data_IF_581094241054
#
_entry.id   IF_581094241054
#
_cell.length_a   1.000
_cell.length_b   1.000
_cell.length_c   1.000
_cell.angle_alpha   90.00
_cell.angle_beta   90.00
_cell.angle_gamma   90.00
#
_symmetry.space_group_name_H-M   'P 1'
#
loop_
_entity.id
_entity.type
_entity.pdbx_description
1 polymer ?
#
# COMPACT_ATOMS: atom_id res chain seq x y z
N UNK A 1 39.85 0.27 8.31
CA UNK A 1 38.72 0.12 7.82
C UNK A 1 37.31 0.99 7.41
N UNK A 2 37.44 1.20 6.15
CA UNK A 2 36.33 2.28 5.49
C UNK A 2 35.41 1.08 5.25
N UNK A 3 34.40 0.18 6.08
CA UNK A 3 33.71 -0.76 5.24
C UNK A 3 32.06 -0.33 5.08
N UNK A 4 31.93 0.97 5.23
CA UNK A 4 30.59 1.39 5.95
C UNK A 4 29.99 2.40 4.72
N UNK A 5 30.87 2.77 3.56
CA UNK A 5 30.80 3.91 1.90
C UNK A 5 30.52 2.53 0.96
N UNK A 6 31.60 1.12 1.26
CA UNK A 6 31.37 0.27 0.20
C UNK A 6 30.00 -0.94 0.04
N UNK A 7 29.70 -1.06 0.96
CA UNK A 7 28.46 -1.55 1.27
C UNK A 7 27.08 -1.68 0.75
N UNK A 8 27.19 0.42 0.91
CA UNK A 8 25.81 0.47 0.49
C UNK A 8 26.28 1.00 -1.27
N UNK A 9 27.18 0.59 -1.53
CA UNK A 9 27.24 0.79 -3.37
C UNK A 9 27.18 -0.48 -3.75
N UNK A 10 26.93 -1.80 -3.20
CA UNK A 10 26.70 -2.59 -3.79
C UNK A 10 24.96 -2.54 -4.17
N UNK A 11 25.08 -3.00 -5.59
CA UNK A 11 23.86 -2.86 -6.20
C UNK A 11 23.65 -4.36 -6.72
N UNK A 12 22.98 -5.29 -6.47
CA UNK A 12 23.11 -6.42 -7.32
C UNK A 12 21.78 -6.03 -8.49
N UNK A 13 22.01 -6.70 -9.66
CA UNK A 13 21.41 -6.21 -10.75
C UNK A 13 20.37 -7.66 -11.27
N UNK A 14 19.14 -7.56 -11.23
CA UNK A 14 18.26 -8.52 -11.67
C UNK A 14 17.80 -7.77 -12.70
N UNK A 15 16.90 -9.09 -13.93
CA UNK A 15 15.97 -8.86 -14.78
C UNK A 15 14.54 -8.51 -13.98
N UNK A 16 13.73 -8.02 -14.45
CA UNK A 16 12.35 -8.17 -13.62
C UNK A 16 12.36 -9.72 -13.33
N UNK A 17 12.52 -10.77 -14.18
CA UNK A 17 12.40 -12.00 -13.87
C UNK A 17 13.08 -12.86 -13.17
N UNK A 18 14.39 -12.74 -12.49
CA UNK A 18 14.96 -12.90 -11.44
C UNK A 18 14.94 -12.19 -10.07
N UNK A 19 14.16 -10.95 -10.68
CA UNK A 19 13.59 -10.14 -9.03
C UNK A 19 12.21 -10.70 -8.39
N UNK A 20 11.66 -11.49 -9.56
CA UNK A 20 10.27 -11.93 -9.05
C UNK A 20 10.86 -12.73 -8.12
N UNK A 21 11.62 -13.97 -9.19
CA UNK A 21 11.47 -15.27 -7.90
C UNK A 21 12.23 -15.05 -6.89
N UNK A 22 13.62 -13.95 -6.72
CA UNK A 22 14.20 -13.58 -5.42
C UNK A 22 13.09 -12.53 -4.71
N UNK A 23 12.06 -12.39 -5.17
CA UNK A 23 10.82 -11.82 -3.76
C UNK A 23 10.21 -12.63 -3.73
N UNK A 24 9.38 -14.22 -4.20
CA UNK A 24 8.67 -14.74 -4.05
C UNK A 24 9.80 -15.98 -2.91
N UNK A 25 10.67 -16.24 -3.41
CA UNK A 25 11.76 -16.61 -2.27
C UNK A 25 11.75 -15.99 -0.75
N UNK A 26 11.94 -15.08 -1.35
CA UNK A 26 11.91 -14.10 0.28
C UNK A 26 10.59 -14.00 1.07
N UNK A 27 9.59 -13.88 0.21
CA UNK A 27 8.12 -14.25 0.75
C UNK A 27 7.95 -15.33 1.26
N UNK A 28 8.45 -16.40 1.00
CA UNK A 28 8.22 -17.52 1.59
C UNK A 28 9.16 -18.06 2.78
N UNK A 29 10.21 -17.52 2.72
CA UNK A 29 11.25 -17.49 3.48
C UNK A 29 10.72 -17.21 4.42
N UNK A 30 10.32 -15.71 5.02
CA UNK A 30 10.13 -14.87 6.15
C UNK A 30 8.59 -14.51 6.25
N UNK A 31 7.63 -15.30 5.65
CA UNK A 31 5.96 -15.30 5.74
C UNK A 31 5.70 -13.81 5.27
N UNK A 32 6.31 -13.20 4.14
CA UNK A 32 5.86 -12.15 3.91
C UNK A 32 4.65 -11.85 3.42
N UNK A 33 3.74 -11.08 4.34
CA UNK A 33 2.33 -11.08 3.36
C UNK A 33 2.07 -10.02 2.60
N UNK A 34 2.75 -8.58 2.78
CA UNK A 34 2.46 -7.63 2.07
C UNK A 34 3.78 -7.35 0.94
N UNK A 35 4.12 -6.75 0.03
CA UNK A 35 4.82 -5.97 -1.11
C UNK A 35 4.65 -4.72 -1.40
N UNK A 36 5.23 -3.71 -1.76
CA UNK A 36 4.92 -2.45 -2.21
C UNK A 36 5.81 -2.12 -3.19
N UNK A 37 5.12 -1.65 -4.49
CA UNK A 37 6.31 -1.19 -5.48
C UNK A 37 7.19 -2.56 -5.92
N UNK A 38 6.92 -3.74 -6.26
CA UNK A 38 8.09 -4.59 -6.74
C UNK A 38 8.89 -3.91 -7.79
N UNK A 39 7.94 -3.89 -8.72
CA UNK A 39 8.68 -3.49 -9.99
C UNK A 39 8.49 -1.69 -10.08
N UNK A 40 9.61 -1.17 -11.09
CA UNK A 40 9.22 0.12 -11.97
C UNK A 40 7.55 0.34 -12.16
N UNK A 41 7.39 1.98 -12.09
CA UNK A 41 5.81 1.79 -12.54
C UNK A 41 5.61 1.94 -14.31
N UNK A 42 6.70 2.13 -14.85
CA UNK A 42 6.73 2.08 -16.06
C UNK A 42 6.48 0.22 -16.84
N UNK A 43 6.97 -0.50 -15.72
CA UNK A 43 7.18 -2.34 -16.12
C UNK A 43 5.77 -2.60 -15.91
N UNK A 44 4.56 -2.41 -16.53
CA UNK A 44 3.35 -2.78 -16.58
C UNK A 44 3.50 -4.54 -16.83
N UNK A 45 3.97 -4.78 -17.45
CA UNK A 45 4.03 -6.47 -17.54
C UNK A 45 4.52 -7.49 -16.91
N UNK A 46 5.72 -6.45 -16.38
CA UNK A 46 6.20 -7.52 -14.61
C UNK A 46 5.15 -7.38 -13.80
N UNK A 47 4.67 -6.47 -13.61
CA UNK A 47 3.26 -6.62 -12.47
C UNK A 47 2.56 -7.24 -12.81
N UNK A 48 1.80 -7.69 -14.39
CA UNK A 48 0.92 -8.06 -13.94
C UNK A 48 1.27 -9.73 -14.16
N UNK A 49 2.24 -10.16 -15.04
CA UNK A 49 2.85 -11.63 -14.65
C UNK A 49 2.88 -11.71 -13.15
N UNK A 50 3.69 -10.93 -12.44
CA UNK A 50 3.97 -11.59 -10.93
C UNK A 50 2.67 -11.26 -10.05
N UNK A 51 1.88 -10.57 -10.58
CA UNK A 51 0.04 -10.70 -9.64
C UNK A 51 -0.23 -11.82 -10.04
N UNK A 52 -0.56 -11.93 -11.71
CA UNK A 52 -1.09 -13.69 -11.57
C UNK A 52 -0.42 -14.78 -10.99
N UNK A 53 0.71 -14.55 -11.11
CA UNK A 53 1.66 -16.04 -10.28
C UNK A 53 1.58 -15.81 -8.68
N UNK A 54 1.43 -14.64 -8.17
CA UNK A 54 1.86 -14.81 -6.50
C UNK A 54 0.67 -13.90 -6.11
N UNK A 55 -0.13 -13.74 -6.54
CA UNK A 55 -1.13 -12.01 -6.09
C UNK A 55 -2.08 -13.04 -5.40
N UNK A 56 -2.44 -14.32 -5.05
CA UNK A 56 -3.65 -15.04 -4.64
C UNK A 56 -2.61 -15.23 -3.50
N UNK A 57 -1.15 -15.25 -3.21
CA UNK A 57 -0.58 -15.69 -1.69
C UNK A 57 -0.27 -14.32 -0.75
N UNK A 58 -0.30 -13.19 -1.68
CA UNK A 58 -0.03 -11.84 -0.81
C UNK A 58 -0.46 -10.71 -1.52
N UNK A 59 -0.50 -9.78 -0.80
CA UNK A 59 -0.88 -8.44 -0.77
C UNK A 59 0.07 -7.66 -2.01
N UNK A 60 -0.04 -7.03 -3.14
CA UNK A 60 0.98 -6.64 -3.77
C UNK A 60 0.38 -5.04 -4.25
N UNK A 61 0.82 -4.15 -3.41
CA UNK A 61 0.50 -2.66 -3.53
C UNK A 61 1.15 -2.36 -4.26
N UNK A 62 0.31 -1.09 -5.34
CA UNK A 62 0.74 -0.31 -6.23
C UNK A 62 0.96 0.56 -5.67
N UNK A 63 1.85 1.46 -5.21
CA UNK A 63 2.00 3.34 -4.77
C UNK A 63 2.12 4.44 -5.99
N UNK A 64 3.93 4.24 -6.31
CA UNK A 64 4.30 4.82 -7.85
C UNK A 64 3.61 4.00 -8.74
N UNK A 65 2.99 2.95 -9.13
CA UNK A 65 2.29 2.42 -10.08
C UNK A 65 0.87 2.93 -10.67
N UNK A 66 0.26 3.46 -9.36
CA UNK A 66 -0.90 4.25 -9.82
C UNK A 66 -1.25 5.66 -9.21
N UNK A 67 -0.45 6.13 -8.27
CA UNK A 67 -0.06 7.31 -7.91
C UNK A 67 -1.50 8.44 -7.82
N UNK A 68 -2.49 7.43 -6.76
CA UNK A 68 -3.58 7.53 -6.32
C UNK A 68 -4.95 8.11 -7.82
N UNK A 69 -4.48 7.61 -8.98
CA UNK A 69 -4.77 8.25 -9.90
C UNK A 69 -5.83 7.16 -10.43
N UNK A 70 -6.94 7.56 -10.95
CA UNK A 70 -8.20 6.57 -11.50
C UNK A 70 -7.96 6.29 -13.00
N UNK A 71 -7.34 6.50 -13.67
CA UNK A 71 -6.94 6.24 -14.62
C UNK A 71 -5.85 5.13 -14.98
N UNK A 72 -4.81 5.36 -13.91
CA UNK A 72 -3.97 4.34 -14.02
C UNK A 72 -4.46 2.84 -12.94
N UNK A 73 -4.89 3.29 -12.08
CA UNK A 73 -6.00 1.81 -11.10
C UNK A 73 -6.88 1.67 -12.50
N UNK A 74 -7.43 2.61 -12.79
CA UNK A 74 -8.45 1.66 -13.86
C UNK A 74 -7.53 0.77 -14.63
N UNK A 75 -6.37 1.15 -15.66
CA UNK A 75 -5.64 0.40 -16.16
C UNK A 75 -5.09 -0.96 -15.46
N UNK A 76 -4.38 -0.58 -14.05
CA UNK A 76 -4.03 -1.74 -13.14
C UNK A 76 -5.02 -2.83 -13.31
N UNK A 77 -6.63 -2.72 -12.95
CA UNK A 77 -7.78 -3.47 -13.12
C UNK A 77 -7.78 -4.36 -14.49
N UNK A 78 -7.51 -3.22 -15.36
CA UNK A 78 -8.36 -4.21 -16.64
C UNK A 78 -6.86 -5.14 -17.54
N UNK A 79 -5.83 -5.06 -16.39
CA UNK A 79 -4.42 -5.63 -16.84
C UNK A 79 -4.39 -6.46 -16.16
N UNK A 80 -4.76 -6.37 -14.95
CA UNK A 80 -4.68 -7.81 -13.67
C UNK A 80 -3.62 -7.11 -13.02
N UNK A 81 -2.67 -6.19 -12.42
CA UNK A 81 -1.67 -5.40 -12.02
C UNK A 81 -1.95 -4.88 -11.17
N UNK A 82 -1.53 -5.85 -9.61
CA UNK A 82 -1.57 -5.28 -8.39
C UNK A 82 -2.60 -5.99 -8.06
N UNK A 83 -3.09 -5.83 -6.65
CA UNK A 83 -4.38 -6.24 -6.01
C UNK A 83 -4.57 -5.17 -4.76
N UNK A 84 -3.59 -4.34 -4.66
CA UNK A 84 -4.02 -3.32 -3.59
C UNK A 84 -3.21 -2.18 -4.37
N UNK A 85 -4.31 -1.11 -3.44
CA UNK A 85 -3.87 0.50 -4.10
C UNK A 85 -3.06 1.46 -2.96
N UNK A 86 -2.19 1.95 -2.80
CA UNK A 86 -1.61 2.66 -2.17
C UNK A 86 -2.76 4.23 -2.07
N UNK A 87 -3.44 4.73 -1.24
CA UNK A 87 -4.42 5.95 -1.15
C UNK A 87 -3.75 6.85 -0.80
N UNK A 88 -3.48 8.09 -1.51
CA UNK A 88 -2.46 9.64 -1.01
C UNK A 88 -3.81 10.25 -1.08
N UNK A 89 -4.35 10.86 -0.33
CA UNK A 89 -5.18 12.08 -0.75
C UNK A 89 -4.80 13.92 -1.07
N UNK A 90 -3.43 13.76 -0.91
CA UNK A 90 -2.58 14.90 -1.06
C UNK A 90 -1.69 14.88 -2.93
N UNK A 91 -2.09 13.48 -2.93
CA UNK A 91 -1.34 12.83 -4.61
C UNK A 91 -2.34 13.60 -5.74
N UNK A 92 -3.53 13.02 -4.98
CA UNK A 92 -5.00 12.83 -6.60
C UNK A 92 -5.46 15.07 -5.74
N UNK A 93 -5.19 15.22 -4.48
CA UNK A 93 -5.49 16.75 -4.49
C UNK A 93 -7.14 16.56 -4.02
N UNK A 94 -8.09 16.25 -4.36
CA UNK A 94 -9.33 16.70 -3.33
C UNK A 94 -10.17 15.37 -2.81
N UNK A 95 -10.75 15.52 -1.84
CA UNK A 95 -11.82 14.46 -1.06
C UNK A 95 -12.31 13.75 -2.34
N UNK A 96 -13.33 14.04 -2.63
CA UNK A 96 -14.11 13.50 -3.99
C UNK A 96 -13.40 12.35 -5.01
N UNK A 97 -12.50 13.18 -5.44
CA UNK A 97 -11.15 12.23 -5.96
C UNK A 97 -10.45 11.05 -5.62
N UNK A 98 -10.74 11.68 -4.08
CA UNK A 98 -9.82 10.47 -3.28
C UNK A 98 -10.71 9.16 -2.63
N UNK A 99 -12.02 9.60 -2.64
CA UNK A 99 -13.39 8.80 -2.45
C UNK A 99 -13.62 7.84 -3.77
N UNK A 100 -13.43 8.44 -4.66
CA UNK A 100 -13.77 8.04 -6.35
C UNK A 100 -13.03 6.68 -6.48
N UNK A 101 -11.47 6.71 -6.37
CA UNK A 101 -10.35 6.14 -6.77
C UNK A 101 -10.01 5.11 -5.45
N UNK A 102 -11.05 5.01 -4.44
CA UNK A 102 -11.09 3.95 -3.07
C UNK A 102 -12.51 3.29 -3.68
N UNK A 103 -13.41 4.01 -3.91
CA UNK A 103 -14.58 3.22 -4.60
C UNK A 103 -14.28 2.55 -5.68
N UNK A 104 -13.51 2.78 -6.69
CA UNK A 104 -12.91 2.14 -7.93
C UNK A 104 -12.23 1.25 -7.73
N UNK A 105 -11.32 1.30 -6.69
CA UNK A 105 -10.28 0.19 -6.35
C UNK A 105 -11.43 -1.06 -5.71
N UNK A 106 -12.00 -0.89 -4.60
CA UNK A 106 -13.00 -1.70 -3.58
C UNK A 106 -13.96 -2.12 -4.39
N UNK A 107 -14.75 -1.57 -5.28
CA UNK A 107 -16.01 -2.17 -6.10
C UNK A 107 -15.07 -3.20 -7.32
N UNK A 108 -13.55 -3.19 -7.31
CA UNK A 108 -12.99 -4.14 -8.65
C UNK A 108 -12.02 -5.51 -7.35
N UNK A 109 -12.54 -5.41 -6.58
CA UNK A 109 -11.79 -6.51 -5.38
C UNK A 109 -10.41 -5.88 -5.02
N UNK A 110 -10.19 -4.76 -5.48
CA UNK A 110 -8.72 -4.32 -4.73
C UNK A 110 -8.57 -4.18 -3.18
N UNK A 111 -8.18 -4.32 -2.37
CA UNK A 111 -7.89 -3.69 -0.89
C UNK A 111 -7.09 -2.31 -1.47
N UNK A 112 -7.41 -0.91 -0.10
CA UNK A 112 -7.02 -0.11 -0.11
C UNK A 112 -6.01 -0.08 1.31
N UNK A 113 -5.13 0.97 0.95
CA UNK A 113 -3.84 1.50 2.22
C UNK A 113 -4.37 3.08 2.22
N UNK A 114 -4.78 3.24 3.10
CA UNK A 114 -4.59 4.70 3.17
C UNK A 114 -3.30 4.95 3.83
N UNK A 115 -2.67 6.43 3.22
CA UNK A 115 -1.05 6.34 3.45
C UNK A 115 -1.19 7.82 3.86
N UNK A 116 0.06 7.96 4.73
CA UNK A 116 0.71 9.27 5.03
C UNK A 116 1.83 9.69 3.92
N UNK A 117 2.26 11.12 3.84
CA UNK A 117 4.00 11.48 3.18
C UNK A 117 4.81 11.16 3.70
N UNK A 118 5.85 11.63 3.30
CA UNK A 118 7.12 12.02 4.11
C UNK A 118 7.14 13.18 5.18
N UNK A 119 6.82 14.26 4.04
CA UNK A 119 5.98 15.51 4.88
C UNK A 119 4.67 15.55 5.61
N UNK A 120 4.98 15.26 7.14
CA UNK A 120 3.25 15.49 7.93
C UNK A 120 3.47 16.00 8.53
N UNK A 121 1.90 16.32 9.07
CA UNK A 121 1.07 17.52 10.72
C UNK A 121 0.90 16.18 11.17
N UNK A 122 0.25 17.11 12.31
CA UNK A 122 -0.86 16.41 13.28
C UNK A 122 -2.06 16.11 13.03
N UNK A 123 -2.40 16.68 11.69
CA UNK A 123 -3.88 15.91 11.33
C UNK A 123 -3.69 15.05 11.34
N UNK A 124 -5.15 14.44 11.62
CA UNK A 124 -5.88 13.28 12.12
C UNK A 124 -6.57 12.41 10.69
N UNK A 125 -6.84 13.54 9.56
CA UNK A 125 -7.88 13.06 8.91
C UNK A 125 -7.73 11.81 8.04
N UNK A 126 -6.41 10.69 7.86
CA UNK A 126 -6.20 9.92 7.03
C UNK A 126 -6.53 8.74 7.55
N UNK A 127 -6.57 8.74 9.51
CA UNK A 127 -6.94 7.69 10.14
C UNK A 127 -8.14 7.63 9.87
N UNK A 128 -9.20 9.07 10.09
CA UNK A 128 -11.08 8.87 9.90
C UNK A 128 -11.31 8.17 8.73
N UNK A 129 -10.35 8.56 7.39
CA UNK A 129 -10.43 8.18 6.04
C UNK A 129 -10.32 6.95 5.96
N UNK A 130 -9.50 6.01 6.49
CA UNK A 130 -9.53 4.50 6.43
C UNK A 130 -10.30 4.12 7.23
N UNK A 131 -10.62 4.55 8.57
CA UNK A 131 -12.05 3.95 9.26
C UNK A 131 -13.41 4.16 8.52
N UNK A 132 -13.47 5.16 7.86
CA UNK A 132 -14.82 5.75 6.98
C UNK A 132 -15.21 4.87 5.92
N UNK A 133 -14.04 4.73 5.10
CA UNK A 133 -14.05 4.42 3.84
C UNK A 133 -14.12 2.19 4.22
N UNK A 134 -13.41 2.21 5.55
CA UNK A 134 -13.78 0.42 5.64
C UNK A 134 -12.29 0.04 5.07
N UNK A 135 -11.48 0.99 4.77
CA UNK A 135 -9.94 0.36 3.82
C UNK A 135 -9.31 -0.81 4.38
N UNK A 136 -9.94 -0.86 5.87
CA UNK A 136 -8.46 -1.94 6.75
C UNK A 136 -7.10 -1.72 7.00
N UNK A 137 -6.60 -1.13 6.09
CA UNK A 137 -5.24 -0.83 6.52
C UNK A 137 -4.80 0.80 6.89
N UNK A 138 -3.58 1.03 7.14
CA UNK A 138 -3.29 2.20 7.00
C UNK A 138 -1.32 2.29 7.17
N UNK A 139 -0.53 3.24 6.34
CA UNK A 139 0.50 3.18 6.46
C UNK A 139 0.51 4.72 6.99
N UNK A 140 0.97 4.47 8.12
CA UNK A 140 1.29 5.88 9.01
C UNK A 140 2.91 6.76 9.52
N UNK A 141 3.28 5.49 9.36
CA UNK A 141 5.12 5.43 10.42
C UNK A 141 5.08 4.98 11.07
N UNK A 142 6.23 5.01 11.97
CA UNK A 142 6.33 4.52 13.09
C UNK A 142 6.07 4.78 14.61
N UNK A 143 5.77 3.99 15.72
CA UNK A 143 5.39 5.06 16.94
C UNK A 143 6.27 6.02 17.80
N UNK A 144 7.29 6.77 16.35
CA UNK A 144 7.89 8.21 16.68
C UNK A 144 7.45 8.78 16.07
N UNK A 145 8.01 10.39 16.59
CA UNK A 145 7.29 11.54 15.98
C UNK A 145 6.05 12.28 16.44
N UNK A 146 5.22 13.10 16.49
CA UNK A 146 4.15 13.22 17.07
C UNK A 146 3.25 13.12 16.02
N UNK A 147 3.65 13.48 14.53
CA UNK A 147 2.96 13.50 13.50
C UNK A 147 2.52 11.88 13.01
N UNK A 148 2.94 11.11 13.35
CA UNK A 148 2.86 10.03 13.16
C UNK A 148 2.09 9.45 14.63
N UNK A 149 2.49 9.76 15.85
CA UNK A 149 1.65 9.28 16.86
C UNK A 149 0.21 9.45 16.78
N UNK A 150 0.03 11.01 16.70
CA UNK A 150 -1.31 11.75 16.09
C UNK A 150 -2.54 10.74 15.67
N UNK A 151 -2.05 10.23 14.38
CA UNK A 151 -2.91 9.20 13.51
C UNK A 151 -3.36 7.69 14.63
N UNK A 152 -2.24 7.43 15.26
CA UNK A 152 -2.82 6.45 15.70
C UNK A 152 -3.28 6.53 17.27
N UNK A 153 -3.08 7.75 17.88
CA UNK A 153 -4.26 7.96 18.89
C UNK A 153 -5.43 8.10 18.43
N UNK A 154 -5.32 9.40 17.27
CA UNK A 154 -6.92 9.19 16.46
C UNK A 154 -7.74 7.70 16.07
N UNK A 155 -6.96 6.83 15.88
CA UNK A 155 -7.46 5.16 15.79
C UNK A 155 -8.13 5.03 17.05
N UNK A 156 -7.41 5.66 17.98
CA UNK A 156 -7.83 4.58 19.32
C UNK A 156 -9.21 5.78 19.99
N UNK A 157 -9.29 6.91 19.60
CA UNK A 157 -10.51 7.78 19.81
C UNK A 157 -11.56 6.84 19.03
N UNK A 158 -11.42 6.84 18.05
CA UNK A 158 -12.24 6.04 17.13
C UNK A 158 -12.51 5.00 17.99
N UNK A 159 -11.84 4.17 18.17
CA UNK A 159 -12.39 2.40 18.49
C UNK A 159 -12.99 2.83 19.83
N UNK A 160 -12.29 3.79 20.79
CA UNK A 160 -13.57 4.06 22.14
C UNK A 160 -15.25 4.52 22.32
N UNK A 161 -14.93 5.62 21.18
CA UNK A 161 -16.07 5.83 20.81
C UNK A 161 -17.52 5.12 19.68
N UNK A 162 -16.95 4.10 19.21
CA UNK A 162 -17.67 3.22 18.59
C UNK A 162 -17.18 2.13 18.66
N UNK A 163 -18.55 1.01 18.98
CA UNK A 163 -17.78 -0.30 19.24
C UNK A 163 -17.47 -1.15 17.55
N UNK A 164 -16.12 -1.11 17.16
CA UNK A 164 -15.83 -1.40 16.34
C UNK A 164 -15.55 -2.95 15.82
N UNK A 165 -15.70 -3.47 16.99
CA UNK A 165 -15.60 -4.97 17.09
C UNK A 165 -16.39 -5.81 16.22
N UNK A 166 -17.45 -5.30 15.79
CA UNK A 166 -18.41 -5.96 14.59
C UNK A 166 -18.57 -5.50 13.51
N UNK A 167 -17.15 -4.58 12.83
CA UNK A 167 -17.48 -3.74 11.79
C UNK A 167 -16.27 -4.08 11.37
N UNK A 168 -15.04 -4.92 11.53
CA UNK A 168 -13.99 -5.49 10.94
C UNK A 168 -14.08 -6.19 9.36
N UNK A 169 -13.67 -5.80 8.67
CA UNK A 169 -13.38 -6.28 7.21
C UNK A 169 -12.68 -7.41 7.31
N UNK A 170 -12.87 -8.88 7.37
CA UNK A 170 -11.55 -9.95 7.33
C UNK A 170 -11.07 -9.85 6.11
N UNK A 171 -9.56 -8.97 6.21
CA UNK A 171 -8.43 -8.58 5.18
C UNK A 171 -8.57 -10.55 4.49
N UNK A 172 -8.08 -10.37 3.19
CA UNK A 172 -7.88 -11.45 2.46
C UNK A 172 -6.32 -12.01 3.20
N UNK A 173 -5.90 -11.31 3.89
CA UNK A 173 -4.27 -11.94 3.70
C UNK A 173 -4.03 -11.60 5.46
N UNK A 174 -4.65 -11.41 6.39
CA UNK A 174 -4.93 -11.20 7.78
C UNK A 174 -5.78 -12.56 8.22
#
# INVERSE_FOLDING_TARGET
GRLVGSEMCIRDRFTSDEFSEFLINLCKKYSIISVEDPFSEDDWNSWTKFTKLFGDNIQIVGDDLFATNLNLINKGIERGAANAVLIKPNQIGTLTETMDAIELAQSNGYETVISHRSGETENTFISDLAVATNSGQIKTGSMSRSERIAKFNQLLRIEENFDLKKSIKNNKFY
#
